data_IF_285671596129
#
_entry.id   IF_285671596129
#
_cell.length_a   1.000
_cell.length_b   1.000
_cell.length_c   1.000
_cell.angle_alpha   90.00
_cell.angle_beta   90.00
_cell.angle_gamma   90.00
#
_symmetry.space_group_name_H-M   'P 1'
#
loop_
_entity.id
_entity.type
_entity.pdbx_description
1 polymer ?
#
# COMPACT_ATOMS: atom_id res chain seq x y z
N UNK A 1 10.74 5.65 -4.21
CA UNK A 1 9.92 5.60 -2.77
C UNK A 1 10.44 5.00 -1.74
N UNK A 2 10.54 4.12 -1.26
CA UNK A 2 11.22 3.05 -0.06
C UNK A 2 12.17 3.82 0.46
N UNK A 3 12.83 4.58 -0.31
CA UNK A 3 14.24 5.13 0.60
C UNK A 3 13.38 6.52 0.81
N UNK A 4 12.81 7.21 0.44
CA UNK A 4 12.16 8.26 1.04
C UNK A 4 11.20 8.09 2.52
N UNK A 5 10.32 6.90 2.28
CA UNK A 5 9.46 6.56 3.37
C UNK A 5 10.19 5.81 4.41
N UNK A 6 11.76 5.50 4.40
CA UNK A 6 12.51 5.20 5.10
C UNK A 6 12.84 6.57 6.19
N UNK A 7 13.43 7.41 5.20
CA UNK A 7 13.78 8.54 6.03
C UNK A 7 13.18 9.23 6.55
N UNK A 8 11.48 9.53 6.12
CA UNK A 8 10.35 9.86 6.34
C UNK A 8 9.85 9.74 8.12
N UNK A 9 10.18 7.88 7.94
CA UNK A 9 9.91 7.06 9.09
C UNK A 9 11.16 7.31 10.37
N UNK A 10 11.62 7.84 9.57
CA UNK A 10 13.26 7.87 10.72
C UNK A 10 13.22 9.44 11.96
N UNK A 11 12.28 10.07 11.00
CA UNK A 11 12.43 11.71 11.90
C UNK A 11 11.11 11.69 13.13
N UNK A 12 10.34 10.37 12.74
CA UNK A 12 8.86 9.98 13.33
C UNK A 12 9.07 9.21 14.38
N UNK A 13 10.15 9.16 15.67
CA UNK A 13 10.00 7.88 16.96
C UNK A 13 8.98 6.64 16.85
N UNK A 14 7.80 7.12 17.00
CA UNK A 14 6.92 6.40 16.83
C UNK A 14 6.52 5.43 15.69
N UNK A 15 7.26 5.92 15.13
CA UNK A 15 6.74 5.29 13.18
C UNK A 15 7.71 4.48 12.84
N UNK A 16 9.16 4.62 13.51
CA UNK A 16 10.39 3.66 13.32
C UNK A 16 9.63 2.30 13.41
N UNK A 17 9.94 1.27 12.34
CA UNK A 17 9.68 0.04 12.71
C UNK A 17 8.86 -0.18 12.10
N UNK A 18 7.76 0.80 11.99
CA UNK A 18 6.38 0.31 11.13
C UNK A 18 6.22 0.64 9.54
N UNK A 19 7.31 1.05 9.08
CA UNK A 19 7.22 0.51 7.77
C UNK A 19 8.42 -0.72 6.92
N UNK A 20 8.16 -1.66 5.84
CA UNK A 20 8.65 -2.57 5.70
C UNK A 20 9.88 -2.71 5.68
N UNK A 21 10.63 -3.51 6.30
CA UNK A 21 12.15 -3.75 5.83
C UNK A 21 12.65 -4.14 5.50
N UNK A 22 13.14 -3.45 3.90
CA UNK A 22 13.98 -3.84 3.04
C UNK A 22 15.44 -4.00 3.35
N UNK A 23 15.71 -5.55 2.89
CA UNK A 23 17.07 -6.37 3.39
C UNK A 23 18.07 -6.14 2.53
N UNK A 24 17.05 -6.49 1.19
CA UNK A 24 18.54 -6.43 -0.02
C UNK A 24 17.07 -6.21 -1.54
N UNK A 25 18.01 -5.78 -2.00
CA UNK A 25 17.09 -5.62 -3.91
C UNK A 25 18.35 -5.56 -4.88
N UNK A 26 18.00 -6.17 -5.87
CA UNK A 26 18.52 -5.99 -7.57
C UNK A 26 17.72 -5.58 -8.67
N UNK A 27 18.42 -5.05 -9.67
CA UNK A 27 17.54 -4.77 -10.79
C UNK A 27 18.29 -5.26 -11.65
N UNK A 28 17.38 -5.96 -12.64
CA UNK A 28 18.26 -6.46 -13.50
C UNK A 28 17.72 -5.05 -14.56
N UNK A 29 19.20 -5.56 -15.32
CA UNK A 29 19.34 -4.16 -16.69
C UNK A 29 18.33 -4.10 -17.67
N UNK A 30 17.58 -5.70 -17.41
CA UNK A 30 16.26 -5.85 -19.13
C UNK A 30 15.23 -4.81 -18.43
N UNK A 31 15.41 -3.40 -19.28
CA UNK A 31 13.64 -2.85 -18.83
C UNK A 31 12.70 -3.21 -20.12
N UNK A 32 11.46 -3.24 -19.85
CA UNK A 32 10.67 -3.10 -21.32
C UNK A 32 10.66 -2.55 -21.95
N UNK A 33 11.01 -1.60 -22.29
CA UNK A 33 11.45 -0.98 -23.18
C UNK A 33 13.10 -1.63 -23.82
N UNK A 34 13.62 -2.39 -23.45
CA UNK A 34 14.70 -3.11 -24.31
C UNK A 34 14.48 -4.30 -24.57
N UNK A 35 12.73 -4.74 -23.99
CA UNK A 35 12.34 -6.32 -24.38
C UNK A 35 11.30 -5.50 -25.58
N UNK A 36 10.86 -4.73 -25.71
CA UNK A 36 9.71 -3.75 -26.79
C UNK A 36 10.71 -3.44 -27.84
N UNK A 37 11.74 -3.30 -27.68
CA UNK A 37 12.63 -3.22 -29.20
C UNK A 37 12.85 -4.49 -29.86
N UNK A 38 13.26 -5.54 -28.58
CA UNK A 38 13.93 -6.69 -29.48
C UNK A 38 12.45 -7.71 -29.98
N UNK A 39 11.53 -7.11 -29.39
CA UNK A 39 10.16 -8.21 -30.11
C UNK A 39 9.97 -7.11 -31.42
N UNK A 40 10.31 -5.90 -31.78
CA UNK A 40 10.05 -5.21 -32.29
C UNK A 40 8.59 -4.22 -32.74
N UNK A 41 7.81 -3.90 -31.37
CA UNK A 41 7.07 -3.30 -31.18
C UNK A 41 6.90 -1.67 -31.79
N UNK A 42 6.17 -1.31 -32.67
CA UNK A 42 6.29 0.24 -33.05
C UNK A 42 6.13 1.42 -31.96
N UNK A 43 5.95 1.04 -30.68
CA UNK A 43 5.45 1.83 -29.65
C UNK A 43 7.04 2.24 -29.04
N UNK A 44 8.20 1.27 -29.61
CA UNK A 44 10.05 1.75 -28.76
C UNK A 44 9.96 2.94 -28.46
N UNK A 45 9.79 3.72 -30.19
CA UNK A 45 10.05 5.18 -29.80
C UNK A 45 8.99 5.96 -28.89
N UNK A 46 8.52 5.62 -28.61
CA UNK A 46 7.23 6.56 -27.10
C UNK A 46 7.76 5.79 -25.88
N UNK A 47 9.11 4.90 -25.45
CA UNK A 47 9.13 4.36 -24.42
C UNK A 47 10.76 4.70 -23.75
N UNK A 48 10.97 5.59 -24.14
CA UNK A 48 11.99 6.52 -23.83
C UNK A 48 11.52 7.04 -21.97
N UNK A 49 10.41 6.99 -22.15
CA UNK A 49 9.71 7.56 -20.55
C UNK A 49 8.72 7.04 -20.06
N UNK A 50 9.01 5.36 -20.67
CA UNK A 50 7.90 4.71 -20.00
C UNK A 50 8.29 3.24 -19.39
N UNK A 51 9.69 3.08 -19.91
CA UNK A 51 10.74 1.53 -19.10
C UNK A 51 10.56 1.34 -17.53
N UNK A 52 9.94 -0.14 -17.80
CA UNK A 52 9.56 -1.00 -16.05
C UNK A 52 10.91 -1.25 -16.00
N UNK A 53 11.49 -1.48 -15.31
CA UNK A 53 12.49 -2.25 -14.49
C UNK A 53 12.15 -3.27 -13.55
N UNK A 54 12.75 -4.58 -13.62
CA UNK A 54 12.40 -5.24 -13.05
C UNK A 54 13.32 -5.42 -11.61
N UNK A 55 12.49 -5.20 -10.57
CA UNK A 55 12.96 -5.42 -8.97
C UNK A 55 12.69 -6.23 -8.20
N UNK A 56 13.89 -6.92 -7.95
CA UNK A 56 14.16 -8.06 -6.95
C UNK A 56 14.21 -7.67 -5.37
N UNK A 57 13.11 -7.76 -4.91
CA UNK A 57 13.03 -7.01 -3.88
C UNK A 57 13.00 -8.39 -2.48
N UNK A 58 13.95 -8.22 -1.52
CA UNK A 58 13.75 -9.36 -0.67
C UNK A 58 13.86 -8.49 0.85
N UNK A 59 12.90 -8.58 1.81
CA UNK A 59 11.85 -7.95 2.89
C UNK A 59 12.17 -8.62 3.90
N UNK A 60 12.34 -8.69 5.14
CA UNK A 60 11.40 -9.44 6.32
C UNK A 60 10.22 -9.95 6.17
N UNK A 61 10.09 -11.02 6.62
CA UNK A 61 8.99 -12.04 6.59
C UNK A 61 7.90 -10.93 7.14
N UNK A 62 6.30 -10.92 6.82
CA UNK A 62 5.64 -10.46 8.06
C UNK A 62 4.25 -11.17 7.70
N UNK A 63 3.58 -11.19 8.34
CA UNK A 63 2.40 -11.91 8.49
C UNK A 63 1.34 -10.83 8.13
N UNK A 64 0.05 -11.30 7.74
CA UNK A 64 -1.33 -10.66 7.53
C UNK A 64 -1.58 -10.01 9.05
N UNK A 65 -2.04 -8.97 8.79
CA UNK A 65 -2.69 -8.50 10.30
C UNK A 65 -3.95 -9.19 10.95
N UNK A 66 -4.51 -9.53 9.50
CA UNK A 66 -5.81 -10.36 9.57
C UNK A 66 -5.35 -11.87 10.42
N UNK A 67 -4.71 -11.99 10.48
CA UNK A 67 -4.23 -13.32 11.64
C UNK A 67 -4.41 -12.95 13.38
N UNK A 68 -4.11 -11.63 13.38
CA UNK A 68 -4.96 -10.98 15.07
C UNK A 68 -5.91 -11.23 15.12
N UNK A 69 -6.59 -11.10 16.39
CA UNK A 69 -7.72 -10.67 16.99
C UNK A 69 -8.00 -9.54 18.06
N UNK A 70 -8.81 -9.02 18.57
CA UNK A 70 -9.27 -8.41 19.82
C UNK A 70 -8.32 -7.24 19.89
N UNK A 71 -7.73 -7.38 21.07
CA UNK A 71 -6.33 -5.96 21.30
C UNK A 71 -5.14 -5.76 20.61
N UNK A 72 -4.77 -6.81 20.40
CA UNK A 72 -3.60 -7.50 19.55
C UNK A 72 -3.75 -6.72 18.14
N UNK A 73 -4.71 -6.81 17.47
CA UNK A 73 -5.61 -6.52 16.17
C UNK A 73 -5.97 -5.33 15.79
N UNK A 74 -6.07 -4.13 17.44
CA UNK A 74 -6.23 -3.15 17.11
C UNK A 74 -5.16 -2.31 17.46
N UNK A 75 -4.37 -2.55 18.36
CA UNK A 75 -3.09 -2.04 19.36
C UNK A 75 -2.19 -2.08 17.04
N UNK A 76 -2.38 -3.27 16.66
CA UNK A 76 -1.78 -3.09 14.90
C UNK A 76 -2.07 -2.27 14.11
N UNK A 77 -3.05 -2.24 14.35
CA UNK A 77 -4.01 -1.14 13.22
C UNK A 77 -3.71 0.21 13.75
N UNK A 78 -3.95 0.32 15.03
CA UNK A 78 -3.51 1.97 15.40
C UNK A 78 -2.04 2.37 15.31
N UNK A 79 -1.22 1.68 15.03
CA UNK A 79 0.47 1.60 14.78
C UNK A 79 0.64 2.30 13.28
N UNK A 80 -0.27 1.16 12.55
CA UNK A 80 -0.26 1.45 10.94
C UNK A 80 -1.20 2.99 10.81
N UNK A 81 -2.34 2.74 11.38
CA UNK A 81 -2.90 4.42 11.10
C UNK A 81 -1.53 5.93 11.83
N UNK A 82 -0.79 5.37 12.75
CA UNK A 82 -0.09 6.60 13.02
C UNK A 82 1.16 6.42 12.06
N UNK A 83 1.50 5.73 11.32
CA UNK A 83 2.48 4.91 10.57
C UNK A 83 2.15 6.46 9.30
N UNK A 84 1.16 6.00 8.40
CA UNK A 84 0.14 6.40 7.27
C UNK A 84 0.14 7.90 7.34
N UNK A 85 -0.39 8.14 8.76
CA UNK A 85 -0.17 9.70 9.30
C UNK A 85 0.85 10.55 9.17
N UNK A 86 2.03 9.70 9.43
CA UNK A 86 3.38 10.52 9.65
C UNK A 86 4.01 10.56 8.10
N UNK A 87 3.43 9.74 7.45
CA UNK A 87 4.26 9.30 5.97
C UNK A 87 3.49 10.71 5.45
N UNK A 88 2.27 10.41 5.52
CA UNK A 88 1.19 11.61 4.43
C UNK A 88 2.03 13.06 4.68
N UNK A 89 2.21 13.11 6.33
CA UNK A 89 2.62 14.42 6.90
C UNK A 89 3.87 14.84 5.98
N UNK A 90 4.37 14.07 5.85
CA UNK A 90 6.06 14.34 4.78
C UNK A 90 6.35 13.85 3.38
N UNK A 91 4.84 13.84 3.06
CA UNK A 91 4.61 14.16 1.15
C UNK A 91 4.04 12.70 0.94
N UNK A 92 4.27 11.83 1.59
CA UNK A 92 3.76 10.28 0.85
C UNK A 92 3.07 9.98 0.87
N UNK A 93 2.26 9.81 -0.38
CA UNK A 93 0.43 9.39 -0.37
C UNK A 93 0.63 7.73 -0.76
N UNK A 94 0.09 6.72 0.29
CA UNK A 94 0.34 5.52 0.31
C UNK A 94 -0.81 4.52 -1.26
N UNK A 95 -1.90 5.54 -1.56
CA UNK A 95 -3.08 5.12 -2.41
C UNK A 95 -3.70 3.81 -2.59
N UNK A 96 -3.21 2.67 -1.64
CA UNK A 96 -3.49 0.88 -1.38
C UNK A 96 -3.59 1.12 -0.59
N UNK A 97 -4.87 1.18 0.52
CA UNK A 97 -4.81 0.83 1.60
C UNK A 97 -5.97 -0.22 1.82
N UNK A 98 -5.65 -1.18 2.19
CA UNK A 98 -6.30 -2.47 1.95
C UNK A 98 -5.90 -3.96 3.12
N UNK A 99 -6.86 -4.57 3.57
CA UNK A 99 -6.35 -5.01 4.37
C UNK A 99 -5.06 -6.27 4.33
N UNK A 100 -4.94 -6.54 2.67
CA UNK A 100 -4.04 -7.49 2.05
C UNK A 100 -2.78 -6.58 2.23
N UNK A 101 -2.65 -5.12 2.86
CA UNK A 101 -1.26 -4.09 2.65
C UNK A 101 -0.94 -4.15 4.21
N UNK A 102 -1.76 -4.19 5.42
CA UNK A 102 -1.75 -3.95 6.53
C UNK A 102 -1.12 -5.54 7.07
N UNK A 103 0.35 -5.45 7.43
CA UNK A 103 0.74 -6.72 8.08
C UNK A 103 1.29 -6.83 8.98
N UNK A 104 1.80 -7.43 10.04
CA UNK A 104 2.54 -7.40 11.17
C UNK A 104 3.21 -8.50 11.40
N UNK A 105 4.25 -8.47 12.75
CA UNK A 105 5.64 -8.87 12.71
C UNK A 105 5.50 -9.13 14.47
N UNK A 106 6.28 -10.21 14.82
CA UNK A 106 6.28 -10.71 16.48
C UNK A 106 7.82 -9.94 17.27
N UNK A 107 7.72 -9.64 17.62
CA UNK A 107 9.13 -8.99 18.33
C UNK A 107 8.64 -8.61 19.83
N UNK A 108 9.75 -9.15 20.72
CA UNK A 108 9.87 -8.53 22.05
C UNK A 108 8.36 -8.47 22.46
N UNK A 109 7.52 -9.78 22.42
CA UNK A 109 6.26 -9.95 22.96
C UNK A 109 5.07 -9.75 22.75
N UNK A 110 5.15 -8.63 21.20
CA UNK A 110 4.67 -7.84 20.58
C UNK A 110 4.66 -7.86 19.33
N UNK A 111 3.17 -7.48 18.81
CA UNK A 111 2.83 -7.27 17.40
C UNK A 111 3.52 -5.81 16.95
N UNK A 112 3.58 -5.94 16.15
CA UNK A 112 4.43 -4.49 15.16
C UNK A 112 3.24 -4.46 13.82
N UNK A 113 2.51 -3.62 14.03
CA UNK A 113 1.93 -3.06 12.70
C UNK A 113 2.48 -2.65 11.83
N UNK A 114 2.96 -3.39 10.13
CA UNK A 114 3.28 -2.52 9.40
C UNK A 114 2.39 -1.97 7.84
N UNK A 115 2.55 -0.95 7.32
CA UNK A 115 1.60 -0.31 6.21
C UNK A 115 2.82 -1.39 5.13
N UNK A 116 2.13 -2.36 4.45
CA UNK A 116 3.30 -2.69 3.00
C UNK A 116 2.81 -2.27 2.37
N UNK A 117 3.54 -2.34 0.93
CA UNK A 117 2.97 -2.17 -0.80
C UNK A 117 3.08 -0.79 -0.98
N UNK A 118 4.29 -0.37 -1.41
CA UNK A 118 4.31 1.47 -1.75
C UNK A 118 4.22 1.01 -3.31
N UNK A 119 4.08 0.76 -4.29
CA UNK A 119 4.20 0.30 -5.52
C UNK A 119 3.35 1.20 -6.22
N UNK A 120 2.26 1.53 -5.56
CA UNK A 120 1.13 2.59 -6.39
C UNK A 120 1.35 4.01 -5.46
N UNK A 121 2.76 3.99 -4.64
CA UNK A 121 2.59 5.26 -3.67
C UNK A 121 3.27 6.33 -4.50
N UNK A 122 2.91 7.50 -4.24
CA UNK A 122 3.45 8.78 -5.05
C UNK A 122 3.66 9.71 -4.10
N UNK A 123 4.46 11.46 -4.53
CA UNK A 123 4.53 11.92 -3.51
C UNK A 123 3.74 13.25 -3.99
N UNK A 124 3.13 13.98 -2.76
CA UNK A 124 2.02 15.17 -2.81
C UNK A 124 2.57 16.25 -4.22
N UNK A 125 3.93 16.18 -4.04
CA UNK A 125 4.80 17.37 -5.04
C UNK A 125 4.87 16.72 -6.28
N UNK A 126 4.48 15.71 -7.27
CA UNK A 126 4.95 15.37 -7.76
C UNK A 126 3.25 15.28 -8.71
N UNK A 127 2.12 15.77 -8.28
CA UNK A 127 0.86 16.32 -9.09
C UNK A 127 0.51 14.61 -9.46
N UNK A 128 -1.14 15.10 -10.27
CA UNK A 128 -1.28 13.87 -10.35
C UNK A 128 -1.40 13.05 -11.43
N UNK A 129 -0.54 11.99 -11.70
CA UNK A 129 0.26 11.43 -12.64
C UNK A 129 -0.44 10.84 -13.96
N UNK A 130 -1.83 10.58 -13.81
CA UNK A 130 -3.05 9.69 -14.10
C UNK A 130 -2.78 8.42 -13.71
N UNK A 131 -1.89 8.26 -13.13
CA UNK A 131 -1.56 6.18 -12.74
C UNK A 131 -2.75 6.37 -11.37
N UNK A 132 -3.74 7.36 -11.16
CA UNK A 132 -5.07 7.24 -9.73
C UNK A 132 -5.98 6.36 -9.93
N UNK A 133 -5.40 5.51 -10.57
CA UNK A 133 -6.56 4.45 -11.09
C UNK A 133 -6.72 3.03 -10.36
N UNK A 134 -5.32 3.48 -9.33
CA UNK A 134 -4.59 2.17 -8.85
C UNK A 134 -5.32 2.41 -6.76
N UNK A 135 -6.15 1.22 -6.71
CA UNK A 135 -6.29 0.76 -4.98
C UNK A 135 -7.32 -0.57 -5.65
N UNK A 136 -7.30 -1.05 -4.26
CA UNK A 136 -8.13 -2.26 -4.21
C UNK A 136 -9.90 -2.13 -4.07
N UNK A 137 -10.31 -2.46 -5.49
CA UNK A 137 -11.56 -1.05 -5.36
C UNK A 137 -12.71 -1.09 -4.13
N UNK A 138 -12.96 -2.65 -3.39
CA UNK A 138 -13.89 -2.57 -2.36
C UNK A 138 -13.63 -1.20 -1.67
N UNK A 139 -12.13 -1.03 -1.16
CA UNK A 139 -11.60 -0.31 -0.24
C UNK A 139 -11.14 0.94 -0.49
N UNK A 140 -11.43 1.31 -1.85
CA UNK A 140 -11.14 2.47 -2.68
C UNK A 140 -12.32 3.41 -2.21
N UNK A 141 -11.82 4.34 -1.48
CA UNK A 141 -12.95 5.75 -1.55
C UNK A 141 -14.09 5.76 -2.01
N UNK A 142 -15.69 5.94 -1.79
CA UNK A 142 -16.66 6.18 -2.79
C UNK A 142 -16.15 7.54 -3.66
N UNK A 143 -15.55 8.55 -2.78
CA UNK A 143 -15.56 9.58 -3.66
C UNK A 143 -14.31 8.99 -5.33
N UNK A 144 -13.60 8.07 -5.00
CA UNK A 144 -12.59 7.84 -6.34
C UNK A 144 -13.01 6.73 -7.14
N UNK A 145 -14.46 6.42 -7.16
CA UNK A 145 -15.18 6.04 -7.79
C UNK A 145 -16.08 6.56 -9.11
N UNK A 146 -15.41 8.12 -9.40
CA UNK A 146 -16.17 8.79 -10.00
C UNK A 146 -14.98 8.35 -11.27
N UNK A 147 -16.38 8.84 -12.32
CA UNK A 147 -15.50 8.74 -14.00
C UNK A 147 -14.11 10.00 -13.89
N UNK A 148 -14.20 11.34 -13.02
CA UNK A 148 -13.11 11.82 -12.86
C UNK A 148 -12.38 11.30 -12.15
N UNK A 149 -12.75 10.87 -11.02
CA UNK A 149 -11.27 10.30 -10.05
C UNK A 149 -10.54 9.36 -10.85
N UNK A 150 -11.30 8.64 -11.71
CA UNK A 150 -10.47 7.45 -12.45
C UNK A 150 -10.16 8.51 -13.44
N UNK A 151 -10.28 9.64 -13.97
CA UNK A 151 -9.46 10.27 -14.89
C UNK A 151 -8.26 10.72 -14.24
N UNK A 152 -7.83 10.79 -13.13
CA UNK A 152 -6.93 11.38 -12.46
C UNK A 152 -7.17 13.01 -12.28
N UNK A 153 -8.88 13.15 -12.32
CA UNK A 153 -8.52 14.71 -11.86
C UNK A 153 -9.04 15.28 -10.69
N UNK A 154 -9.39 14.59 -9.64
CA UNK A 154 -9.53 14.75 -8.15
C UNK A 154 -8.28 14.29 -7.50
N UNK A 155 -8.18 15.60 -6.92
CA UNK A 155 -6.86 15.51 -5.96
C UNK A 155 -7.26 14.78 -4.79
N UNK A 156 -5.89 13.83 -4.29
CA UNK A 156 -5.61 13.14 -3.66
C UNK A 156 -6.12 13.47 -2.36
N UNK A 157 -6.63 13.17 -1.39
CA UNK A 157 -6.24 14.34 0.65
C UNK A 157 -6.67 12.84 0.95
N UNK A 158 -5.87 13.20 2.47
CA UNK A 158 -5.94 12.64 3.52
C UNK A 158 -7.45 11.57 3.74
N UNK A 159 -8.34 12.34 3.89
CA UNK A 159 -9.67 11.72 4.07
C UNK A 159 -9.95 10.17 3.13
N UNK A 160 -9.06 10.36 1.98
CA UNK A 160 -9.54 8.92 0.95
C UNK A 160 -8.93 8.38 1.71
N UNK A 161 -7.60 8.14 2.29
CA UNK A 161 -6.87 6.96 2.62
C UNK A 161 -7.29 6.88 4.27
N UNK A 162 -7.68 7.58 4.98
CA UNK A 162 -8.66 7.61 6.10
C UNK A 162 -9.59 6.92 5.94
N UNK A 163 -10.68 6.88 4.95
CA UNK A 163 -11.61 6.17 4.42
C UNK A 163 -11.87 4.48 4.53
N UNK A 164 -10.11 4.55 3.90
CA UNK A 164 -10.25 3.33 3.41
C UNK A 164 -9.58 2.22 4.72
N UNK A 165 -8.62 3.11 5.61
CA UNK A 165 -8.47 2.36 7.03
C UNK A 165 -9.52 2.58 7.98
N UNK A 166 -10.74 2.86 8.12
CA UNK A 166 -11.92 2.37 8.49
C UNK A 166 -12.69 1.42 7.78
N UNK A 167 -12.53 1.38 6.50
CA UNK A 167 -13.28 0.17 5.59
C UNK A 167 -12.26 -1.31 6.12
N UNK A 168 -11.12 -1.05 6.03
CA UNK A 168 -10.10 -2.14 6.92
C UNK A 168 -10.31 -2.30 8.22
N UNK A 169 -10.49 -1.68 8.45
CA UNK A 169 -11.00 -1.95 10.41
C UNK A 169 -12.28 -2.89 10.30
N UNK A 170 -13.58 -2.34 9.45
CA UNK A 170 -14.65 -2.71 9.71
C UNK A 170 -14.74 -4.33 8.68
N UNK A 171 -13.84 -4.21 7.89
CA UNK A 171 -13.85 -5.55 6.86
C UNK A 171 -13.11 -6.38 7.80
N UNK A 172 -11.96 -6.59 8.41
CA UNK A 172 -11.65 -7.48 9.21
C UNK A 172 -12.16 -7.47 10.43
N UNK A 173 -12.78 -6.98 10.95
CA UNK A 173 -13.97 -7.20 12.21
C UNK A 173 -14.92 -8.02 11.95
N UNK A 174 -15.58 -7.96 10.57
CA UNK A 174 -16.49 -8.21 9.89
C UNK A 174 -16.28 -9.56 9.45
N UNK A 175 -15.21 -9.84 8.84
CA UNK A 175 -14.89 -11.29 8.46
C UNK A 175 -14.42 -12.36 8.92
N UNK A 176 -13.22 -11.45 9.84
CA UNK A 176 -12.30 -12.68 10.69
C UNK A 176 -12.88 -12.59 11.86
N UNK A 177 -12.71 -14.23 12.46
CA UNK A 177 -12.72 -14.50 14.00
C UNK A 177 -11.48 -15.72 14.29
N UNK A 178 -11.25 -14.52 15.68
CA UNK A 178 -10.19 -15.72 16.10
C UNK A 178 -8.89 -15.94 15.00
N UNK A 179 -8.39 -15.08 14.31
CA UNK A 179 -7.67 -14.68 13.03
C UNK A 179 -8.09 -15.57 11.85
N UNK A 180 -8.93 -16.30 11.58
CA UNK A 180 -9.88 -17.18 10.92
C UNK A 180 -10.93 -16.32 9.62
N UNK A 181 -10.80 -16.19 8.63
CA UNK A 181 -11.49 -16.11 7.43
C UNK A 181 -12.88 -16.92 8.09
N UNK A 182 -14.17 -16.21 8.30
CA UNK A 182 -15.29 -16.35 8.51
C UNK A 182 -15.80 -16.96 6.89
N UNK A 183 -16.41 -18.40 6.97
CA UNK A 183 -17.11 -18.92 6.33
C UNK A 183 -18.08 -18.70 5.57
N UNK A 184 -18.36 -19.16 4.62
CA UNK A 184 -19.84 -18.37 3.51
C UNK A 184 -20.89 -18.19 3.83
N UNK A 185 -22.11 -17.10 3.17
CA UNK A 185 -22.95 -17.16 3.22
C UNK A 185 -23.19 -15.46 4.13
N UNK A 186 -22.36 -14.61 4.03
CA UNK A 186 -22.40 -13.09 4.00
C UNK A 186 -22.27 -12.41 3.01
N UNK A 187 -22.96 -11.20 3.42
CA UNK A 187 -23.17 -10.44 2.11
C UNK A 187 -22.39 -9.77 1.70
N UNK A 188 -20.58 -9.85 2.38
CA UNK A 188 -19.45 -9.22 1.75
C UNK A 188 -18.79 -10.11 0.82
N UNK A 189 -19.28 -11.43 0.67
CA UNK A 189 -18.46 -12.46 -0.54
C UNK A 189 -19.11 -12.21 -1.49
N UNK A 190 -19.61 -12.10 -1.99
CA UNK A 190 -20.60 -11.29 -3.38
C UNK A 190 -19.34 -10.22 -3.72
N UNK A 191 -19.00 -9.22 -3.10
CA UNK A 191 -18.27 -7.80 -3.54
C UNK A 191 -16.62 -8.16 -4.04
#
# INVERSE_FOLDING_TARGET
ILKEVYKIAQTYPDVRGHVPELVLFHIKEKSTSNIRVALGLKDAERAEQGGRALYITVFRKLIPITTLSGEEFLAAWWQVVKCHRALWKGGVLHRDVSPSNLMVYHSHDQYIGILNDYDLSSFERDGSRGLERTGTVPFMVVNLLTPDAMAGKVKHVYAHDAESLIWTLTWVSLRYEGGNLLSKNRPLEEW
#
